data_IF_578994739862
#
_entry.id   IF_578994739862
#
_cell.length_a   1.000
_cell.length_b   1.000
_cell.length_c   1.000
_cell.angle_alpha   90.00
_cell.angle_beta   90.00
_cell.angle_gamma   90.00
#
_symmetry.space_group_name_H-M   'P 1'
#
loop_
_entity.id
_entity.type
_entity.pdbx_description
1 polymer ?
#
# COMPACT_ATOMS: atom_id res chain seq x y z
N UNK A 1 -28.19 29.25 -19.74
CA UNK A 1 -27.62 30.27 -20.16
C UNK A 1 -26.47 30.76 -19.48
N UNK A 2 -25.07 31.21 -20.39
CA UNK A 2 -24.13 31.13 -20.46
C UNK A 2 -23.59 32.74 -19.43
N UNK A 3 -22.40 32.51 -18.26
CA UNK A 3 -22.30 33.88 -18.06
C UNK A 3 -20.51 33.63 -18.21
N UNK A 4 -20.11 33.61 -18.97
CA UNK A 4 -18.37 33.95 -19.45
C UNK A 4 -18.38 35.34 -18.62
N UNK A 5 -16.89 35.14 -17.20
CA UNK A 5 -16.69 36.41 -17.03
C UNK A 5 -14.92 36.28 -17.61
N UNK A 6 -14.48 37.12 -18.72
CA UNK A 6 -13.38 37.51 -19.19
C UNK A 6 -12.72 38.64 -17.76
N UNK A 7 -11.14 38.07 -17.47
CA UNK A 7 -10.90 39.06 -17.01
C UNK A 7 -9.56 39.31 -18.03
N UNK A 8 -10.23 40.85 -18.20
CA UNK A 8 -8.73 41.52 -19.23
C UNK A 8 -7.94 41.99 -18.37
N UNK A 9 -6.52 42.01 -19.10
CA UNK A 9 -4.84 42.34 -19.46
C UNK A 9 -5.05 44.09 -18.86
N UNK A 10 -4.50 44.61 -18.19
CA UNK A 10 -4.22 45.78 -17.98
C UNK A 10 -2.55 45.74 -17.73
N UNK A 11 -2.00 46.47 -18.99
CA UNK A 11 -0.26 47.06 -19.31
C UNK A 11 -0.46 48.15 -18.64
N UNK A 12 0.99 47.98 -17.63
CA UNK A 12 1.12 50.30 -17.31
C UNK A 12 2.68 49.46 -17.56
N UNK A 13 3.25 50.74 -18.68
CA UNK A 13 4.39 50.79 -18.71
C UNK A 13 4.97 52.12 -17.48
N UNK A 14 6.08 51.94 -16.96
CA UNK A 14 7.52 53.07 -16.50
C UNK A 14 8.40 53.37 -16.88
N UNK A 15 8.63 53.95 -18.07
CA UNK A 15 10.42 53.97 -18.04
C UNK A 15 10.92 54.56 -16.74
N UNK A 16 12.19 54.70 -16.17
CA UNK A 16 13.63 55.69 -16.45
C UNK A 16 14.51 54.97 -16.35
N UNK A 17 15.62 55.60 -17.45
CA UNK A 17 16.09 56.40 -17.48
C UNK A 17 17.61 55.81 -16.83
N UNK A 18 18.50 55.87 -17.02
CA UNK A 18 20.19 56.64 -17.78
C UNK A 18 21.34 55.86 -16.31
N UNK A 19 21.92 55.05 -16.51
CA UNK A 19 23.50 55.78 -16.90
C UNK A 19 24.54 54.70 -17.07
N UNK A 20 25.28 55.15 -18.26
CA UNK A 20 26.54 54.40 -18.81
C UNK A 20 27.72 55.06 -18.16
N UNK A 21 28.64 53.92 -17.95
CA UNK A 21 30.38 53.59 -18.31
C UNK A 21 30.62 52.80 -18.75
N UNK A 22 31.51 53.90 -19.80
CA UNK A 22 32.53 52.84 -21.04
C UNK A 22 33.71 52.39 -20.75
N UNK A 23 33.99 51.48 -21.27
CA UNK A 23 35.72 51.16 -21.20
C UNK A 23 35.88 49.53 -21.94
N UNK A 24 35.82 49.43 -23.37
CA UNK A 24 37.20 48.81 -24.39
C UNK A 24 38.17 48.30 -23.79
N UNK A 25 38.41 46.95 -24.27
CA UNK A 25 39.36 46.83 -25.52
C UNK A 25 39.64 45.20 -25.16
N UNK A 26 39.64 44.28 -26.38
CA UNK A 26 39.73 44.11 -27.82
C UNK A 26 40.28 42.74 -28.25
N UNK A 27 39.64 42.23 -29.58
CA UNK A 27 39.89 41.05 -30.22
C UNK A 27 41.32 41.01 -30.77
N UNK A 28 41.91 40.24 -31.11
CA UNK A 28 41.92 39.06 -32.51
C UNK A 28 41.60 38.29 -32.94
N UNK A 29 40.84 37.51 -33.83
CA UNK A 29 40.71 37.22 -35.10
C UNK A 29 42.18 36.21 -35.29
N UNK A 30 41.48 34.89 -36.09
CA UNK A 30 41.99 33.80 -37.60
C UNK A 30 41.39 32.92 -37.18
N UNK A 31 40.25 32.75 -38.46
CA UNK A 31 40.46 32.03 -40.10
C UNK A 31 41.41 30.75 -40.22
N UNK A 32 40.58 29.91 -40.83
CA UNK A 32 40.72 28.95 -42.06
C UNK A 32 40.04 28.24 -42.06
N UNK A 33 39.58 28.10 -43.15
CA UNK A 33 38.73 26.94 -44.40
C UNK A 33 39.64 25.89 -44.26
N UNK A 34 38.97 25.09 -44.26
CA UNK A 34 39.32 24.01 -45.90
C UNK A 34 37.75 23.15 -46.17
N UNK A 35 37.61 23.63 -47.49
CA UNK A 35 36.64 23.21 -48.25
C UNK A 35 36.54 21.55 -48.51
N UNK A 36 35.15 21.28 -49.29
CA UNK A 36 34.75 20.12 -50.22
C UNK A 36 35.39 19.09 -50.31
N UNK A 37 34.67 18.24 -51.04
CA UNK A 37 34.81 17.21 -51.98
C UNK A 37 33.15 16.82 -52.31
N UNK A 38 32.34 17.00 -53.32
CA UNK A 38 31.15 16.26 -53.52
C UNK A 38 31.08 14.80 -54.10
N UNK A 39 30.41 14.01 -54.11
CA UNK A 39 29.86 13.07 -55.26
C UNK A 39 29.11 12.50 -55.39
N UNK A 40 28.25 12.36 -56.27
CA UNK A 40 26.55 12.30 -56.21
C UNK A 40 26.63 10.60 -56.48
N UNK A 41 25.37 10.10 -57.07
CA UNK A 41 24.28 9.40 -57.79
C UNK A 41 23.93 8.06 -57.50
N UNK A 42 22.65 7.96 -56.99
CA UNK A 42 21.31 7.68 -58.27
C UNK A 42 20.18 7.05 -57.35
N UNK A 43 19.54 8.31 -58.21
CA UNK A 43 18.02 7.80 -58.18
C UNK A 43 17.45 6.50 -58.54
N UNK A 44 16.47 5.80 -57.90
CA UNK A 44 15.24 4.91 -58.78
C UNK A 44 14.08 4.80 -57.80
N UNK A 45 13.09 5.48 -57.91
CA UNK A 45 11.83 5.14 -57.69
C UNK A 45 11.12 4.22 -58.93
N UNK A 46 10.55 3.37 -58.91
CA UNK A 46 9.25 3.25 -59.46
C UNK A 46 8.27 2.55 -58.73
N UNK A 47 6.73 3.45 -58.44
CA UNK A 47 5.37 2.73 -58.08
C UNK A 47 5.17 2.22 -59.38
N UNK A 48 3.74 1.71 -59.72
CA UNK A 48 3.01 0.27 -58.79
C UNK A 48 2.38 -0.56 -59.87
N UNK A 49 1.48 -1.80 -59.08
CA UNK A 49 1.08 -2.70 -59.54
C UNK A 49 0.59 -3.41 -58.68
N UNK A 50 -1.51 -3.53 -58.66
CA UNK A 50 -2.48 -4.01 -58.65
C UNK A 50 -2.49 -5.67 -58.52
N UNK A 51 -2.69 -6.48 -57.75
CA UNK A 51 -3.40 -7.60 -58.07
C UNK A 51 -3.85 -7.78 -56.47
N UNK A 52 -5.34 -8.17 -56.62
CA UNK A 52 -6.07 -8.89 -55.30
C UNK A 52 -5.86 -10.18 -55.48
N UNK A 53 -6.17 -10.93 -53.91
CA UNK A 53 -6.35 -11.90 -53.86
C UNK A 53 -6.62 -11.82 -52.78
N UNK A 54 -8.25 -12.62 -52.02
CA UNK A 54 -9.03 -12.89 -51.68
C UNK A 54 -8.58 -14.08 -50.53
N UNK A 55 -8.15 -13.96 -49.06
CA UNK A 55 -8.66 -14.60 -48.39
C UNK A 55 -9.67 -14.30 -46.96
N UNK A 56 -10.47 -15.75 -46.23
CA UNK A 56 -11.23 -15.37 -45.83
C UNK A 56 -10.56 -15.50 -43.81
N UNK A 57 -11.16 -14.30 -43.16
CA UNK A 57 -11.17 -14.27 -41.32
C UNK A 57 -11.72 -15.82 -40.83
N UNK A 58 -10.85 -16.59 -39.72
CA UNK A 58 -11.26 -17.23 -39.09
C UNK A 58 -12.05 -16.43 -37.89
N UNK A 59 -13.15 -16.66 -37.85
CA UNK A 59 -13.77 -16.41 -36.14
C UNK A 59 -12.98 -16.85 -34.94
N UNK A 60 -13.19 -16.03 -34.19
CA UNK A 60 -12.78 -16.60 -33.05
C UNK A 60 -13.61 -17.41 -32.22
N UNK A 61 -13.21 -18.72 -31.89
CA UNK A 61 -13.98 -19.69 -31.00
C UNK A 61 -13.78 -19.05 -29.04
N UNK A 62 -14.93 -18.77 -28.59
CA UNK A 62 -15.34 -18.60 -27.35
C UNK A 62 -14.41 -19.71 -26.16
N UNK A 63 -13.92 -19.21 -25.75
CA UNK A 63 -14.00 -19.87 -24.39
C UNK A 63 -13.65 -18.90 -23.00
N UNK A 64 -14.28 -19.65 -22.00
CA UNK A 64 -14.60 -19.49 -21.06
C UNK A 64 -14.53 -18.34 -20.04
N UNK A 65 -15.18 -17.37 -19.50
CA UNK A 65 -15.18 -16.82 -18.31
C UNK A 65 -14.19 -16.75 -17.21
N UNK A 66 -13.56 -15.80 -16.89
CA UNK A 66 -12.80 -15.20 -15.73
C UNK A 66 -13.91 -14.58 -15.81
N UNK A 67 -13.69 -13.83 -14.12
CA UNK A 67 -14.77 -12.60 -13.45
C UNK A 67 -14.46 -11.48 -13.34
N UNK A 68 -14.72 -10.60 -14.07
CA UNK A 68 -14.19 -9.42 -13.83
C UNK A 68 -14.66 -8.73 -13.31
N UNK A 69 -14.46 -8.30 -12.35
CA UNK A 69 -15.19 -7.31 -11.03
C UNK A 69 -15.18 -5.54 -11.93
N UNK A 70 -15.86 -5.43 -12.85
CA UNK A 70 -16.24 -4.07 -13.19
C UNK A 70 -17.30 -3.32 -12.48
N UNK A 71 -17.15 -2.54 -11.72
CA UNK A 71 -17.96 -1.76 -10.56
C UNK A 71 -19.13 -0.64 -11.44
N UNK A 72 -19.85 -1.49 -11.61
CA UNK A 72 -20.92 -0.64 -12.18
C UNK A 72 -21.76 0.15 -11.30
N UNK A 73 -21.34 2.18 -11.60
CA UNK A 73 -22.12 2.82 -11.19
C UNK A 73 -23.05 2.85 -12.13
N UNK A 74 -24.55 2.39 -11.91
CA UNK A 74 -25.66 2.92 -12.30
C UNK A 74 -26.86 3.04 -11.09
N UNK A 75 -26.87 4.95 -11.30
CA UNK A 75 -28.55 5.53 -10.99
C UNK A 75 -29.13 5.14 -11.43
N UNK A 76 -30.59 4.39 -11.11
CA UNK A 76 -31.74 4.40 -11.37
C UNK A 76 -32.96 4.31 -10.19
N UNK A 77 -33.32 5.57 -9.32
CA UNK A 77 -34.33 5.12 -8.30
C UNK A 77 -35.94 4.64 -8.60
N UNK A 78 -36.66 3.93 -8.39
CA UNK A 78 -38.16 4.08 -8.55
C UNK A 78 -38.62 4.06 -6.79
N UNK A 79 -39.72 5.07 -7.23
CA UNK A 79 -40.97 6.06 -6.34
C UNK A 79 -41.81 4.48 -6.02
N UNK A 80 -42.05 5.17 -4.49
CA UNK A 80 -42.78 3.96 -4.09
C UNK A 80 -44.41 3.91 -4.27
N UNK A 81 -44.77 3.10 -4.72
CA UNK A 81 -46.07 2.61 -4.78
C UNK A 81 -47.13 2.21 -3.37
N UNK A 82 -47.89 2.77 -2.78
CA UNK A 82 -48.27 2.08 -1.85
C UNK A 82 -49.69 1.40 -2.43
N UNK A 83 -50.13 0.30 -1.08
CA UNK A 83 -50.89 -0.05 -1.46
C UNK A 83 -51.95 0.28 -0.42
N UNK A 84 -53.46 0.11 -0.67
CA UNK A 84 -55.07 0.34 -0.13
C UNK A 84 -55.05 -0.78 1.13
N UNK A 85 -55.61 0.30 1.82
CA UNK A 85 -56.56 -0.21 3.32
C UNK A 85 -57.05 -1.70 2.74
N UNK A 86 -57.66 -3.00 3.45
CA UNK A 86 -58.60 -3.69 3.43
C UNK A 86 -58.83 -3.48 4.83
N UNK A 87 -60.22 -3.08 5.49
CA UNK A 87 -60.78 -3.08 7.05
C UNK A 87 -61.31 -4.32 6.77
N UNK A 88 -61.60 -5.37 7.96
CA UNK A 88 -62.40 -6.10 8.56
C UNK A 88 -62.77 -6.00 9.90
N UNK A 89 -63.71 -6.09 10.16
CA UNK A 89 -64.44 -5.90 11.60
C UNK A 89 -63.73 -6.96 12.98
N UNK A 90 -64.11 -7.04 13.57
CA UNK A 90 -64.64 -7.30 15.22
C UNK A 90 -65.27 -8.37 15.53
N UNK A 91 -64.81 -8.58 17.06
CA UNK A 91 -65.72 -9.07 17.95
C UNK A 91 -65.07 -10.02 18.76
N UNK A 92 -64.72 -9.41 20.06
CA UNK A 92 -64.97 -9.35 21.62
C UNK A 92 -64.68 -10.62 22.09
N UNK A 93 -64.39 -10.35 23.62
CA UNK A 93 -64.55 -10.64 24.54
C UNK A 93 -63.83 -11.66 25.59
N UNK A 94 -63.93 -11.42 26.40
CA UNK A 94 -63.78 -12.26 28.54
C UNK A 94 -62.22 -12.89 28.87
N UNK A 95 -61.52 -11.82 29.69
CA UNK A 95 -61.96 -11.78 30.89
C UNK A 95 -60.31 -13.08 31.40
N UNK A 96 -59.54 -12.56 32.25
CA UNK A 96 -59.08 -13.23 33.42
C UNK A 96 -58.08 -14.62 33.18
N UNK A 97 -57.22 -13.60 34.12
CA UNK A 97 -56.47 -13.98 34.89
C UNK A 97 -54.82 -14.11 35.38
N UNK A 98 -54.63 -13.41 35.95
CA UNK A 98 -53.27 -13.56 36.57
C UNK A 98 -52.57 -14.77 36.97
N UNK A 99 -51.64 -15.32 36.45
CA UNK A 99 -50.80 -16.42 37.53
C UNK A 99 -49.22 -15.93 37.23
N UNK A 100 -48.49 -15.59 38.18
CA UNK A 100 -47.35 -15.83 38.91
C UNK A 100 -46.67 -16.91 39.07
N UNK A 101 -45.67 -17.05 38.30
CA UNK A 101 -44.55 -18.32 39.27
C UNK A 101 -44.03 -17.95 39.94
N UNK A 102 -44.04 -18.10 41.22
CA UNK A 102 -43.16 -18.18 41.95
C UNK A 102 -41.83 -19.04 41.97
N UNK A 103 -40.73 -18.56 41.92
CA UNK A 103 -39.62 -19.83 42.17
C UNK A 103 -38.86 -19.25 43.03
N UNK A 104 -38.97 -19.57 44.55
CA UNK A 104 -38.22 -18.97 45.54
C UNK A 104 -37.26 -20.62 45.53
N UNK A 105 -35.70 -19.84 45.88
CA UNK A 105 -34.60 -20.87 46.14
C UNK A 105 -34.87 -20.71 47.34
N UNK A 106 -34.65 -21.99 47.71
CA UNK A 106 -34.51 -22.28 49.96
C UNK A 106 -33.18 -21.76 50.26
N UNK A 107 -33.44 -21.10 51.55
CA UNK A 107 -32.02 -20.44 52.14
C UNK A 107 -31.50 -21.93 52.63
N UNK A 108 -29.98 -21.86 52.40
CA UNK A 108 -29.29 -22.93 53.25
C UNK A 108 -28.47 -22.30 54.09
N UNK A 109 -28.47 -22.66 55.59
CA UNK A 109 -28.09 -21.56 56.55
C UNK A 109 -25.89 -22.28 56.49
N UNK A 110 -25.38 -21.14 56.92
CA UNK A 110 -23.78 -21.01 56.74
C UNK A 110 -23.63 -22.13 58.08
N UNK A 111 -23.71 -23.08 58.22
CA UNK A 111 -23.33 -23.63 59.43
C UNK A 111 -23.04 -24.78 59.29
N UNK A 112 -21.85 -25.73 58.81
CA UNK A 112 -21.15 -27.12 58.72
C UNK A 112 -19.90 -26.88 58.12
N UNK A 113 -19.20 -26.43 58.71
CA UNK A 113 -17.57 -26.75 58.47
C UNK A 113 -17.25 -27.84 59.44
N UNK A 114 -17.19 -28.87 59.00
CA UNK A 114 -16.37 -30.12 59.58
C UNK A 114 -15.03 -30.23 58.50
N UNK A 115 -13.97 -30.81 59.35
CA UNK A 115 -12.44 -30.76 59.32
C UNK A 115 -11.82 -31.78 58.30
N UNK A 116 -10.74 -31.80 58.25
CA UNK A 116 -10.21 -32.84 56.49
C UNK A 116 -10.36 -33.80 56.78
N UNK A 117 -10.57 -34.42 55.94
CA UNK A 117 -10.21 -36.17 55.71
C UNK A 117 -8.77 -36.08 54.85
N UNK A 118 -8.06 -36.66 55.01
CA UNK A 118 -6.41 -36.98 54.16
C UNK A 118 -6.92 -38.46 53.11
N UNK A 119 -6.23 -38.53 51.97
CA UNK A 119 -6.14 -39.53 51.04
C UNK A 119 -7.03 -40.21 50.08
N UNK A 120 -7.11 -39.81 49.07
CA UNK A 120 -6.65 -40.69 47.89
C UNK A 120 -6.69 -39.80 46.66
N UNK A 121 -5.24 -40.32 45.78
CA UNK A 121 -5.63 -39.46 44.68
C UNK A 121 -6.55 -40.54 43.98
N UNK A 122 -6.55 -40.06 42.74
CA UNK A 122 -6.80 -40.42 41.39
C UNK A 122 -6.01 -40.13 40.62
N UNK A 123 -5.30 -41.42 39.54
CA UNK A 123 -5.04 -41.26 38.06
C UNK A 123 -5.23 -40.46 37.40
N UNK A 124 -4.71 -39.72 36.55
CA UNK A 124 -4.79 -39.67 35.36
C UNK A 124 -6.31 -38.85 34.99
N UNK A 125 -6.03 -37.70 34.81
CA UNK A 125 -7.01 -36.25 34.09
C UNK A 125 -5.58 -36.05 33.07
N UNK A 126 -6.31 -35.75 31.91
CA UNK A 126 -5.26 -35.17 30.73
C UNK A 126 -4.32 -33.83 30.93
N UNK A 127 -3.47 -33.92 31.13
CA UNK A 127 -2.83 -32.58 30.84
C UNK A 127 -3.18 -32.08 29.63
N UNK A 128 -4.54 -31.17 29.96
CA UNK A 128 -4.71 -29.78 29.24
C UNK A 128 -3.34 -29.08 29.31
N UNK A 129 -2.39 -29.42 28.13
CA UNK A 129 -1.71 -28.15 27.58
C UNK A 129 -1.37 -26.76 28.52
N UNK A 130 -1.35 -26.12 29.15
CA UNK A 130 -1.00 -25.01 29.49
C UNK A 130 0.11 -24.67 28.41
N UNK A 131 -0.87 -24.25 26.77
CA UNK A 131 0.05 -23.53 26.42
C UNK A 131 0.78 -22.38 26.84
N UNK A 132 1.83 -21.98 27.23
CA UNK A 132 2.50 -20.99 27.47
C UNK A 132 2.32 -20.28 26.39
N UNK A 133 1.78 -19.24 26.09
CA UNK A 133 1.59 -17.90 25.50
C UNK A 133 2.99 -17.33 25.65
N UNK A 134 3.54 -17.94 24.89
CA UNK A 134 5.17 -17.31 24.39
C UNK A 134 4.88 -15.96 24.16
N UNK A 135 5.16 -14.64 24.99
CA UNK A 135 5.26 -13.72 23.89
C UNK A 135 6.33 -13.19 22.82
N UNK A 136 5.07 -12.99 22.11
CA UNK A 136 5.51 -12.74 20.85
C UNK A 136 6.85 -11.90 20.19
N UNK A 137 7.30 -10.69 21.22
CA UNK A 137 8.38 -10.04 21.54
C UNK A 137 9.62 -10.51 21.82
N UNK A 138 9.40 -11.74 22.48
CA UNK A 138 10.48 -12.21 23.81
C UNK A 138 11.08 -12.92 22.63
N UNK A 139 10.47 -13.74 21.92
CA UNK A 139 12.05 -14.34 21.18
C UNK A 139 12.51 -14.09 19.67
N UNK A 140 14.16 -13.74 20.32
CA UNK A 140 14.50 -12.99 18.85
C UNK A 140 15.45 -14.39 18.25
N UNK A 141 15.14 -14.25 16.73
CA UNK A 141 15.16 -15.55 16.23
C UNK A 141 17.24 -15.40 16.09
N UNK A 142 17.68 -16.77 16.50
CA UNK A 142 18.98 -16.96 16.51
C UNK A 142 19.65 -16.75 15.34
N UNK A 143 18.53 -16.78 13.69
CA UNK A 143 19.61 -16.19 12.83
C UNK A 143 19.83 -14.80 12.55
N UNK A 144 18.78 -14.19 12.68
CA UNK A 144 18.61 -12.42 12.82
C UNK A 144 19.80 -11.84 14.14
N UNK A 145 19.69 -13.24 14.68
CA UNK A 145 21.03 -12.42 16.28
C UNK A 145 22.66 -12.97 15.04
N UNK A 146 22.93 -14.37 14.81
CA UNK A 146 23.87 -14.26 14.24
C UNK A 146 24.34 -13.21 13.23
N UNK A 147 23.08 -13.03 12.21
CA UNK A 147 23.75 -11.71 11.44
C UNK A 147 23.76 -9.95 12.01
N UNK A 148 23.34 -9.80 13.10
CA UNK A 148 23.69 -8.74 13.40
C UNK A 148 24.80 -8.94 14.25
N UNK A 149 25.61 -9.81 15.01
CA UNK A 149 26.95 -10.10 15.50
C UNK A 149 27.75 -9.84 14.65
N UNK A 150 27.93 -10.14 13.22
CA UNK A 150 28.91 -10.11 12.24
C UNK A 150 29.34 -8.64 11.38
N UNK A 151 30.33 -8.52 11.99
CA UNK A 151 30.91 -7.29 11.36
C UNK A 151 30.87 -6.06 10.46
N UNK A 152 30.48 -7.24 8.97
CA UNK A 152 30.60 -6.89 8.03
C UNK A 152 29.52 -6.39 7.68
N UNK A 153 29.11 -5.33 6.88
CA UNK A 153 27.94 -4.93 5.76
C UNK A 153 27.84 -6.37 4.92
N UNK A 154 26.83 -6.69 4.77
CA UNK A 154 26.40 -8.25 3.97
C UNK A 154 25.98 -7.16 2.61
N UNK A 155 25.99 -7.14 1.51
CA UNK A 155 25.62 -6.53 0.32
C UNK A 155 24.34 -7.21 0.03
N UNK A 156 23.35 -6.67 -0.21
CA UNK A 156 21.67 -6.99 -0.23
C UNK A 156 21.78 -8.14 -1.72
N UNK A 157 21.82 -9.23 -1.89
CA UNK A 157 21.34 -10.57 -2.63
C UNK A 157 19.93 -10.59 -3.34
N UNK A 158 19.80 -11.35 -4.36
CA UNK A 158 19.03 -11.63 -4.83
C UNK A 158 18.51 -13.28 -4.01
N UNK A 159 17.08 -13.35 -3.92
CA UNK A 159 16.07 -14.73 -3.47
C UNK A 159 16.18 -15.48 -4.59
N UNK A 160 16.57 -16.96 -4.19
CA UNK A 160 16.90 -18.21 -5.13
C UNK A 160 16.24 -19.19 -4.94
N UNK A 161 16.18 -19.46 -3.52
CA UNK A 161 15.30 -20.79 -2.86
C UNK A 161 14.34 -20.45 -1.94
N UNK A 162 13.04 -21.10 -2.21
CA UNK A 162 11.48 -20.53 -1.01
C UNK A 162 12.42 -21.65 0.37
N UNK A 163 12.05 -20.49 1.03
CA UNK A 163 12.49 -20.94 2.22
C UNK A 163 11.29 -21.81 3.14
N UNK A 164 10.15 -20.37 3.16
CA UNK A 164 9.20 -21.20 4.07
C UNK A 164 8.02 -20.52 2.84
N UNK A 165 6.37 -21.78 3.43
CA UNK A 165 5.45 -21.29 2.37
C UNK A 165 4.29 -21.45 4.05
N UNK A 166 4.08 -20.08 3.67
CA UNK A 166 3.40 -19.27 5.32
C UNK A 166 1.24 -19.22 4.50
N UNK A 167 0.97 -20.94 4.75
CA UNK A 167 -0.35 -20.70 4.49
C UNK A 167 -1.34 -20.61 5.75
N UNK A 168 -2.52 -19.94 5.77
CA UNK A 168 -3.22 -19.60 6.04
C UNK A 168 -4.38 -18.38 6.48
N UNK A 169 -4.28 -17.66 5.73
CA UNK A 169 -5.83 -16.51 5.21
C UNK A 169 -6.21 -17.41 4.11
N UNK A 170 -7.60 -16.96 4.21
CA UNK A 170 -8.52 -17.55 3.37
C UNK A 170 -9.17 -16.58 2.19
N UNK A 171 -8.57 -15.90 1.68
CA UNK A 171 -8.32 -14.65 0.84
C UNK A 171 -7.15 -13.82 0.51
N UNK A 172 -7.17 -13.13 -0.75
CA UNK A 172 -6.28 -12.63 -1.21
C UNK A 172 -5.14 -12.06 -0.18
N UNK A 173 -3.97 -11.98 -0.01
CA UNK A 173 -2.89 -11.36 0.55
C UNK A 173 -2.79 -9.71 0.10
N UNK A 174 -3.21 -8.61 0.46
CA UNK A 174 -2.98 -7.37 0.16
C UNK A 174 -1.40 -6.60 0.47
N UNK A 175 -1.15 -7.11 1.17
CA UNK A 175 -0.01 -6.81 1.88
C UNK A 175 1.26 -7.47 2.72
N UNK A 176 2.54 -7.97 2.90
CA UNK A 176 3.57 -8.39 3.36
C UNK A 176 4.24 -7.29 3.40
N UNK A 177 4.91 -7.10 4.87
CA UNK A 177 6.17 -6.36 5.50
C UNK A 177 6.81 -7.16 6.48
N UNK A 178 7.97 -6.85 6.56
CA UNK A 178 8.89 -7.47 7.89
C UNK A 178 8.90 -6.13 8.90
N UNK A 179 8.83 -6.41 10.08
CA UNK A 179 9.35 -5.43 11.18
C UNK A 179 10.82 -4.89 10.70
N UNK A 180 10.63 -3.68 10.96
CA UNK A 180 11.56 -2.43 11.15
C UNK A 180 12.45 -2.28 12.23
N UNK A 181 12.22 -3.20 12.90
CA UNK A 181 13.49 -3.59 14.20
C UNK A 181 14.14 -4.32 14.34
N UNK A 182 15.45 -3.94 14.23
CA UNK A 182 16.35 -5.34 14.23
C UNK A 182 16.42 -6.38 14.74
N UNK A 183 16.41 -6.45 15.62
CA UNK A 183 15.93 -7.74 16.74
C UNK A 183 14.69 -8.05 16.29
N UNK A 184 13.64 -7.69 16.42
CA UNK A 184 12.32 -8.24 15.94
C UNK A 184 12.06 -8.20 14.07
N UNK A 185 13.20 -8.49 13.28
CA UNK A 185 13.06 -8.31 12.04
C UNK A 185 12.48 -9.56 11.42
N UNK A 186 12.87 -10.99 12.09
CA UNK A 186 11.77 -11.84 11.93
C UNK A 186 10.47 -12.29 11.98
N UNK A 187 9.87 -11.13 12.58
CA UNK A 187 8.51 -11.38 12.43
C UNK A 187 7.73 -10.44 11.08
N UNK A 188 6.76 -10.98 10.54
CA UNK A 188 6.13 -10.82 9.34
C UNK A 188 5.18 -10.21 9.81
N UNK A 189 4.43 -8.97 9.00
CA UNK A 189 2.99 -9.09 8.83
C UNK A 189 2.64 -8.58 7.60
N UNK A 190 0.92 -9.65 7.64
CA UNK A 190 0.35 -10.38 6.47
C UNK A 190 -1.03 -8.98 6.87
N UNK A 191 -1.54 -8.23 5.98
CA UNK A 191 -3.08 -7.95 5.57
C UNK A 191 -3.85 -8.84 4.81
N UNK A 192 -5.27 -9.39 4.74
CA UNK A 192 -5.64 -10.05 3.91
C UNK A 192 -6.85 -9.47 3.73
N UNK A 193 -7.58 -10.00 2.32
CA UNK A 193 -9.07 -9.73 2.53
C UNK A 193 -9.93 -10.38 3.02
N UNK A 194 -9.68 -11.55 3.64
CA UNK A 194 -10.09 -12.26 4.52
C UNK A 194 -10.29 -11.39 5.69
N UNK A 195 -10.00 -10.06 6.18
CA UNK A 195 -10.69 -9.66 7.20
C UNK A 195 -9.76 -9.44 8.11
N UNK A 196 -8.66 -10.20 8.26
CA UNK A 196 -7.80 -10.59 9.08
C UNK A 196 -6.02 -10.28 8.58
N UNK A 197 -5.44 -9.76 9.80
CA UNK A 197 -4.08 -9.76 9.71
C UNK A 197 -3.29 -10.52 10.59
N UNK A 198 -2.20 -11.12 10.34
CA UNK A 198 -1.63 -11.92 10.81
C UNK A 198 0.38 -11.47 11.26
N UNK A 199 1.00 -12.08 12.25
CA UNK A 199 1.88 -12.07 12.14
C UNK A 199 2.62 -13.33 12.50
N UNK A 200 3.68 -13.50 12.01
CA UNK A 200 3.99 -14.82 11.59
C UNK A 200 5.44 -14.53 11.89
N UNK A 201 6.67 -15.94 12.53
CA UNK A 201 7.88 -16.03 12.42
C UNK A 201 8.11 -16.23 10.94
N UNK A 202 8.57 -15.68 10.35
CA UNK A 202 8.65 -15.32 8.95
C UNK A 202 10.61 -16.07 8.84
N UNK A 203 11.05 -15.89 9.39
CA UNK A 203 12.62 -16.74 9.44
C UNK A 203 12.82 -17.89 9.68
N UNK A 204 12.33 -18.42 10.87
CA UNK A 204 13.11 -19.62 11.52
C UNK A 204 11.75 -21.12 11.22
N UNK A 205 10.74 -20.69 12.00
CA UNK A 205 9.39 -21.56 11.89
C UNK A 205 8.45 -21.87 11.13
N UNK A 206 8.03 -20.60 10.11
CA UNK A 206 7.02 -19.96 9.32
C UNK A 206 5.38 -20.35 10.20
N UNK A 207 5.59 -20.45 11.48
CA UNK A 207 4.24 -20.34 12.00
C UNK A 207 3.84 -19.19 12.24
N UNK A 208 2.47 -18.91 12.30
CA UNK A 208 1.25 -18.15 12.65
C UNK A 208 1.69 -17.77 14.32
N UNK A 209 2.28 -16.66 14.40
CA UNK A 209 2.29 -16.38 16.18
C UNK A 209 1.24 -15.98 16.28
N UNK A 210 0.39 -14.89 15.67
CA UNK A 210 -0.59 -14.29 16.15
C UNK A 210 -1.38 -13.98 15.00
N UNK A 211 -3.25 -14.16 15.35
CA UNK A 211 -4.27 -13.79 14.27
C UNK A 211 -5.12 -12.71 15.01
N UNK A 212 -5.30 -11.49 14.02
CA UNK A 212 -5.88 -10.48 14.63
C UNK A 212 -7.63 -10.50 13.56
N UNK A 213 -8.26 -9.78 14.41
CA UNK A 213 -10.04 -10.28 13.83
C UNK A 213 -10.10 -8.72 14.06
N UNK A 214 -10.04 -7.38 14.40
CA UNK A 214 -10.47 -6.40 14.69
C UNK A 214 -11.70 -5.52 13.66
N UNK A 215 -11.02 -6.17 12.49
CA UNK A 215 -12.14 -5.46 11.62
C UNK A 215 -12.84 -6.64 11.02
N UNK A 216 -14.11 -5.70 10.60
CA UNK A 216 -15.46 -6.43 9.66
C UNK A 216 -15.50 -6.53 7.82
N UNK A 217 -14.88 -5.65 7.54
CA UNK A 217 -14.38 -5.76 6.16
C UNK A 217 -12.63 -6.41 6.08
N UNK A 218 -12.50 -6.30 4.62
CA UNK A 218 -11.32 -6.42 3.88
C UNK A 218 -9.90 -5.52 4.58
N UNK A 219 -8.78 -5.90 5.35
CA UNK A 219 -7.55 -5.39 5.26
C UNK A 219 -6.85 -4.92 3.86
N UNK A 220 -6.86 -3.88 4.27
CA UNK A 220 -6.23 -3.00 2.65
C UNK A 220 -5.40 -2.70 3.15
N UNK A 221 -4.53 -1.94 3.77
CA UNK A 221 -3.24 -1.69 3.89
C UNK A 221 -2.63 -2.37 6.14
N UNK A 222 -1.65 -2.45 5.80
CA UNK A 222 -0.77 -2.85 7.03
C UNK A 222 0.22 -1.93 7.51
N UNK A 223 0.66 -1.75 8.47
CA UNK A 223 2.29 -1.19 8.52
C UNK A 223 2.66 -1.17 10.22
N UNK A 224 3.96 -1.43 10.45
CA UNK A 224 4.74 -1.49 11.56
C UNK A 224 4.56 -0.15 12.52
N UNK A 225 4.72 -0.11 13.65
CA UNK A 225 5.21 1.28 14.10
C UNK A 225 6.62 0.83 13.95
N UNK A 226 7.35 2.50 14.15
CA UNK A 226 8.87 2.49 14.40
C UNK A 226 9.38 1.59 15.12
N UNK A 227 8.90 1.18 16.44
CA UNK A 227 9.34 0.41 17.68
C UNK A 227 8.76 -0.91 17.43
N UNK A 228 8.19 -1.42 16.43
CA UNK A 228 7.59 -2.58 16.14
C UNK A 228 6.59 -3.55 17.26
N UNK A 229 6.39 -2.77 17.94
CA UNK A 229 5.37 -2.88 19.31
C UNK A 229 3.83 -3.03 18.89
N UNK A 230 3.61 -2.10 18.02
CA UNK A 230 2.42 -1.80 17.27
C UNK A 230 2.06 -2.17 15.86
N UNK A 231 1.10 -2.08 15.59
CA UNK A 231 0.37 -2.33 14.10
C UNK A 231 -0.85 -1.83 13.66
N UNK A 232 -0.60 -0.80 12.71
CA UNK A 232 -1.94 -0.15 12.20
C UNK A 232 -2.31 -0.67 10.89
N UNK A 233 -3.64 -0.38 10.93
CA UNK A 233 -4.01 -1.01 10.06
C UNK A 233 -5.08 -0.55 9.30
N UNK A 234 -5.39 -0.55 8.11
CA UNK A 234 -6.51 0.57 7.50
C UNK A 234 -7.44 -0.99 6.70
N UNK A 235 -8.65 -0.90 6.80
CA UNK A 235 -9.95 -1.61 6.14
C UNK A 235 -10.99 -0.66 5.26
N UNK A 236 -11.55 -1.90 4.29
CA UNK A 236 -12.89 -0.81 3.85
C UNK A 236 -14.06 -1.18 4.58
N UNK A 237 -14.21 -0.99 6.61
CA UNK A 237 -14.75 -1.12 6.95
C UNK A 237 -15.06 0.17 7.46
N UNK A 238 -14.36 1.01 6.86
CA UNK A 238 -14.17 2.48 7.04
C UNK A 238 -13.43 3.19 8.48
N UNK A 239 -12.82 2.00 8.81
CA UNK A 239 -11.91 2.28 10.55
C UNK A 239 -10.51 2.10 9.84
N UNK A 240 -9.43 2.70 10.83
CA UNK A 240 -8.09 1.91 11.15
C UNK A 240 -7.82 2.07 12.53
N UNK A 241 -7.12 1.04 12.49
CA UNK A 241 -6.68 0.20 14.20
C UNK A 241 -5.44 0.39 14.28
N UNK A 242 -5.01 0.76 15.49
CA UNK A 242 -3.76 0.73 16.05
C UNK A 242 -3.82 -0.77 17.05
N UNK A 243 -3.29 -1.35 16.93
CA UNK A 243 -3.44 -2.83 17.54
C UNK A 243 -1.37 -3.34 18.39
N UNK A 244 -1.86 -3.67 20.20
CA UNK A 244 -1.01 -3.81 20.33
C UNK A 244 -0.06 -5.58 20.26
N UNK A 245 0.75 -5.83 19.21
CA UNK A 245 1.12 -6.94 18.69
C UNK A 245 1.32 -8.21 20.06
N UNK A 246 1.71 -7.84 21.45
CA UNK A 246 1.75 -8.71 22.00
C UNK A 246 0.92 -9.21 22.69
N UNK A 247 -0.15 -8.33 23.07
CA UNK A 247 -1.66 -8.37 24.21
C UNK A 247 -2.84 -9.12 22.88
N UNK A 248 -2.49 -8.42 21.13
CA UNK A 248 -3.71 -8.87 20.39
C UNK A 248 -4.56 -7.81 20.41
N UNK A 249 -4.76 -6.97 21.59
CA UNK A 249 -5.99 -5.78 21.99
C UNK A 249 -5.46 -4.92 20.56
N UNK A 250 -6.88 -4.34 20.18
CA UNK A 250 -6.95 -3.28 19.84
C UNK A 250 -6.92 -1.65 20.35
N UNK A 251 -5.95 -1.02 20.30
CA UNK A 251 -5.65 -0.09 21.33
C UNK A 251 -6.40 1.46 21.17
N UNK A 252 -6.39 1.52 19.78
CA UNK A 252 -7.67 2.53 19.44
C UNK A 252 -8.27 2.19 18.02
N UNK A 253 -9.58 2.39 17.70
CA UNK A 253 -9.87 2.51 16.39
C UNK A 253 -10.28 3.78 15.98
N UNK A 254 -9.75 3.69 14.90
CA UNK A 254 -10.05 5.28 14.00
C UNK A 254 -11.83 5.14 13.14
N UNK A 255 -12.27 6.26 13.13
CA UNK A 255 -13.99 5.95 12.17
C UNK A 255 -13.15 7.29 11.39
N UNK A 256 -12.71 6.65 10.23
CA UNK A 256 -12.26 7.35 9.07
C UNK A 256 -13.19 7.87 8.11
N UNK A 257 -14.63 7.26 8.39
CA UNK A 257 -15.60 7.81 7.61
C UNK A 257 -15.75 7.16 5.75
N UNK A 258 -14.54 6.83 5.62
CA UNK A 258 -14.42 5.95 3.99
C UNK A 258 -13.35 4.87 4.03
N UNK A 259 -13.68 4.13 3.06
CA UNK A 259 -12.76 2.61 2.79
C UNK A 259 -11.61 3.09 2.75
N UNK A 260 -10.73 2.59 3.93
CA UNK A 260 -9.30 2.94 4.01
C UNK A 260 -8.51 1.77 2.70
N UNK A 261 -7.55 2.95 2.21
CA UNK A 261 -6.73 1.73 1.15
C UNK A 261 -5.45 2.35 1.67
N UNK A 262 -4.30 3.46 2.19
CA UNK A 262 -3.34 3.02 2.55
C UNK A 262 -3.22 3.73 4.37
N UNK A 263 -2.26 3.75 4.80
CA UNK A 263 -1.86 4.11 6.18
C UNK A 263 -0.37 4.21 6.30
N UNK A 264 -0.11 5.35 6.70
CA UNK A 264 1.28 5.32 6.92
C UNK A 264 1.58 6.30 8.62
N UNK A 265 2.43 5.48 9.32
CA UNK A 265 2.87 5.94 10.59
C UNK A 265 3.84 7.13 10.44
N UNK A 266 4.12 8.74 11.02
CA UNK A 266 4.84 9.79 11.01
C UNK A 266 6.06 8.91 11.52
N UNK A 267 6.96 9.35 10.55
CA UNK A 267 8.77 8.37 11.02
C UNK A 267 9.10 9.30 12.31
N UNK A 268 9.13 10.43 12.62
CA UNK A 268 9.42 10.80 13.95
C UNK A 268 8.65 11.46 15.35
N UNK A 269 7.12 11.15 14.63
CA UNK A 269 6.14 10.99 15.89
C UNK A 269 5.11 9.90 15.45
N UNK A 270 5.50 8.32 15.93
CA UNK A 270 5.07 7.61 16.14
C UNK A 270 3.52 7.33 16.14
N UNK A 271 2.78 8.65 17.33
CA UNK A 271 1.73 8.58 17.50
C UNK A 271 0.51 9.02 16.75
N UNK A 272 1.57 9.65 15.08
CA UNK A 272 0.23 10.34 13.90
C UNK A 272 0.49 9.21 13.48
N UNK A 273 -0.57 9.18 12.58
CA UNK A 273 -1.07 8.14 12.14
C UNK A 273 -1.75 8.67 10.30
N UNK A 274 -1.39 8.66 9.48
CA UNK A 274 -1.98 9.01 8.38
C UNK A 274 -2.70 7.73 7.68
N UNK A 275 -4.32 8.44 7.14
CA UNK A 275 -5.08 7.71 6.76
C UNK A 275 -5.59 8.50 5.40
N UNK A 276 -5.70 7.47 4.44
CA UNK A 276 -6.24 7.84 2.74
C UNK A 276 -7.17 6.56 1.89
N UNK A 277 -7.66 7.04 1.57
CA UNK A 277 -8.58 6.22 0.71
C UNK A 277 -9.94 6.65 -0.37
N UNK A 278 -10.71 5.63 -0.08
CA UNK A 278 -11.96 7.06 -1.23
C UNK A 278 -12.33 7.99 -0.41
N UNK A 279 -12.07 9.37 -0.34
CA UNK A 279 -11.99 10.46 -0.06
C UNK A 279 -11.25 11.75 -0.70
N UNK A 280 -11.34 12.74 -0.82
CA UNK A 280 -10.77 13.87 -0.87
C UNK A 280 -9.74 14.27 -0.46
N UNK A 281 -9.78 13.51 1.13
CA UNK A 281 -8.54 14.09 1.59
C UNK A 281 -7.79 12.87 2.28
N UNK A 282 -6.58 12.89 2.93
CA UNK A 282 -5.71 12.46 3.81
C UNK A 282 -6.33 12.99 4.78
N UNK A 283 -6.33 12.58 6.32
CA UNK A 283 -6.41 12.81 7.77
C UNK A 283 -5.17 11.81 8.35
N UNK A 284 -4.24 13.24 8.90
CA UNK A 284 -3.62 12.81 9.85
C UNK A 284 -4.74 12.56 11.66
N UNK A 285 -3.88 11.12 12.33
CA UNK A 285 -4.83 11.13 12.99
C UNK A 285 -3.65 10.89 14.31
N UNK A 286 -4.25 11.57 15.74
CA UNK A 286 -3.33 11.55 16.73
C UNK A 286 -3.96 10.28 17.53
N UNK A 287 -3.18 9.21 17.73
CA UNK A 287 -3.88 7.93 18.11
C UNK A 287 -3.65 8.00 19.55
N UNK A 288 -3.17 9.26 20.23
CA UNK A 288 -3.35 9.24 22.02
C UNK A 288 -4.90 10.00 22.24
N UNK A 289 -5.62 10.68 21.52
CA UNK A 289 -6.45 11.15 21.61
C UNK A 289 -7.44 10.71 20.35
N UNK A 290 -7.28 9.86 19.60
CA UNK A 290 -8.31 9.65 18.58
C UNK A 290 -9.22 10.44 18.16
N UNK A 291 -7.98 11.98 17.54
CA UNK A 291 -8.85 12.99 17.10
C UNK A 291 -7.95 13.50 16.02
N UNK A 292 -8.15 13.73 14.62
CA UNK A 292 -7.77 14.45 13.58
C UNK A 292 -7.13 15.70 13.73
N UNK A 293 -5.56 15.81 13.68
CA UNK A 293 -4.73 16.56 13.71
C UNK A 293 -4.60 17.69 12.60
N UNK A 294 -4.94 16.87 10.94
CA UNK A 294 -4.48 17.72 10.10
C UNK A 294 -4.71 16.91 8.64
N UNK A 295 -5.89 17.80 7.92
CA UNK A 295 -6.77 16.67 6.73
C UNK A 295 -5.45 17.80 5.65
N UNK A 296 -5.45 16.70 4.64
CA UNK A 296 -4.72 17.02 3.60
C UNK A 296 -5.87 17.33 2.09
N UNK A 297 -6.39 18.16 1.67
CA UNK A 297 -7.60 18.24 0.92
C UNK A 297 -6.73 18.54 -0.69
N UNK A 298 -7.38 17.36 -1.23
CA UNK A 298 -6.67 17.86 -2.59
C UNK A 298 -8.46 17.47 -3.47
N UNK A 299 -9.08 17.79 -5.16
CA UNK A 299 -9.59 17.21 -5.87
C UNK A 299 -9.74 16.30 -6.51
N UNK A 300 -9.46 15.35 -5.73
CA UNK A 300 -9.36 13.87 -6.34
C UNK A 300 -10.58 13.03 -5.61
N UNK A 301 -10.53 11.94 -6.07
CA UNK A 301 -11.73 10.77 -5.61
C UNK A 301 -10.95 9.87 -4.72
N UNK A 302 -9.69 9.17 -4.88
CA UNK A 302 -8.96 8.77 -3.88
C UNK A 302 -7.56 8.85 -3.72
N UNK A 303 -7.38 8.18 -2.49
CA UNK A 303 -5.84 8.43 -2.04
C UNK A 303 -5.50 6.75 -2.73
N UNK A 304 -4.39 6.32 -3.10
CA UNK A 304 -3.81 5.04 -2.96
C UNK A 304 -2.87 4.75 -2.15
N UNK A 305 -1.70 5.29 -2.19
CA UNK A 305 -0.61 5.43 -1.56
C UNK A 305 -0.03 7.22 -0.67
N UNK A 306 0.48 6.58 0.67
CA UNK A 306 1.07 7.93 0.99
C UNK A 306 2.70 7.43 1.76
N UNK A 307 3.48 8.50 0.91
CA UNK A 307 5.00 8.29 1.81
C UNK A 307 5.42 9.42 2.63
N UNK A 308 5.94 9.43 3.62
CA UNK A 308 6.53 10.67 4.01
C UNK A 308 8.13 10.51 3.55
N UNK A 309 8.84 11.77 3.12
CA UNK A 309 10.14 12.05 2.72
C UNK A 309 10.30 11.83 3.72
N UNK A 310 12.03 12.28 3.91
CA UNK A 310 12.88 11.88 5.10
C UNK A 310 12.99 12.65 5.43
N UNK A 311 12.75 12.66 7.47
CA UNK A 311 12.92 13.45 8.18
C UNK A 311 11.04 13.53 8.66
N UNK A 312 10.11 13.64 7.88
CA UNK A 312 8.44 13.73 8.35
C UNK A 312 7.71 15.01 7.98
N UNK A 313 8.88 16.23 7.64
CA UNK A 313 8.51 17.64 7.31
C UNK A 313 7.45 17.78 5.83
N UNK A 314 7.65 16.28 4.89
CA UNK A 314 6.64 16.75 3.28
C UNK A 314 6.12 15.33 3.53
N UNK A 315 5.18 15.06 2.67
CA UNK A 315 5.30 13.88 2.09
C UNK A 315 4.71 13.74 0.60
N UNK A 316 4.65 13.06 0.21
CA UNK A 316 3.57 12.84 -1.16
C UNK A 316 2.80 11.94 -1.14
N UNK A 317 1.58 11.81 -1.71
CA UNK A 317 0.30 11.06 -1.87
C UNK A 317 -0.13 10.79 -2.80
N UNK A 318 -0.04 9.73 -3.32
CA UNK A 318 -0.57 8.91 -4.86
C UNK A 318 -2.10 9.10 -4.98
N UNK A 319 -2.78 9.32 -6.08
CA UNK A 319 -3.75 9.56 -5.98
C UNK A 319 -4.45 9.12 -7.81
N UNK A 320 -5.60 8.81 -7.13
CA UNK A 320 -6.61 8.21 -8.74
C UNK A 320 -6.86 9.46 -9.16
N UNK A 321 -6.60 9.62 -10.92
CA UNK A 321 -7.67 11.03 -11.66
C UNK A 321 -8.29 11.11 -12.12
N UNK A 322 -9.09 12.21 -11.27
CA UNK A 322 -10.61 12.86 -11.46
C UNK A 322 -10.67 12.62 -12.88
N UNK A 323 -10.24 12.86 -14.20
CA UNK A 323 -10.40 12.85 -15.53
C UNK A 323 -9.56 12.15 -15.96
N UNK A 324 -9.42 11.64 -17.24
CA UNK A 324 -8.44 10.91 -17.82
C UNK A 324 -7.82 11.88 -19.15
N UNK A 325 -7.78 12.94 -18.79
CA UNK A 325 -7.40 14.47 -19.79
C UNK A 325 -6.48 14.79 -18.82
N UNK A 326 -6.52 14.66 -17.85
CA UNK A 326 -5.49 15.87 -16.43
C UNK A 326 -4.66 14.43 -16.19
N UNK A 327 -3.35 14.37 -16.58
CA UNK A 327 -1.93 13.87 -15.34
C UNK A 327 -1.81 14.28 -14.53
N UNK A 328 -2.29 15.78 -14.55
CA UNK A 328 -1.62 16.67 -13.14
C UNK A 328 -2.67 16.02 -12.08
N UNK A 329 -1.95 15.81 -10.66
CA UNK A 329 -2.57 15.51 -9.37
C UNK A 329 -2.41 13.78 -9.18
N UNK A 330 -1.80 13.25 -10.25
CA UNK A 330 -1.54 11.56 -9.73
C UNK A 330 -0.34 11.73 -8.60
N UNK A 331 0.42 11.94 -8.34
CA UNK A 331 1.25 12.42 -7.43
C UNK A 331 1.23 14.54 -6.24
N UNK A 332 1.15 14.09 -5.19
CA UNK A 332 0.82 15.47 -4.53
C UNK A 332 1.66 15.98 -3.73
N UNK A 333 2.45 16.72 -3.49
CA UNK A 333 3.67 16.69 -2.39
C UNK A 333 3.00 17.85 -1.64
N UNK A 334 3.19 17.25 -0.02
CA UNK A 334 2.13 18.59 0.88
C UNK A 334 3.83 18.83 1.83
N UNK A 335 3.34 19.87 2.17
CA UNK A 335 3.69 20.17 3.44
C UNK A 335 3.06 19.30 5.03
N UNK A 336 3.94 18.44 5.87
CA UNK A 336 2.66 18.34 6.72
C UNK A 336 2.66 19.29 7.86
N UNK A 337 3.07 20.41 8.13
CA UNK A 337 3.17 21.06 9.45
C UNK A 337 1.66 21.99 8.95
N UNK A 338 1.98 22.63 7.86
CA UNK A 338 0.91 23.88 7.65
C UNK A 338 -0.37 23.02 6.34
N UNK A 339 -0.27 21.92 6.05
CA UNK A 339 -0.83 21.15 5.43
C UNK A 339 -0.90 21.57 3.86
N UNK A 340 -0.31 22.99 3.47
CA UNK A 340 -0.07 22.92 2.30
C UNK A 340 0.57 22.14 0.94
N UNK A 341 -0.81 22.38 0.06
CA UNK A 341 0.04 22.00 -1.42
C UNK A 341 1.56 22.11 -2.28
N UNK A 342 2.05 21.91 -1.96
CA UNK A 342 3.90 22.19 -2.73
C UNK A 342 3.36 21.78 -3.77
N UNK A 343 3.19 20.61 -4.37
CA UNK A 343 2.92 20.44 -6.20
C UNK A 343 2.22 19.32 -6.32
N UNK A 344 1.79 19.65 -7.29
CA UNK A 344 0.34 18.72 -7.93
C UNK A 344 1.04 18.55 -9.15
N UNK A 345 2.27 18.90 -9.89
CA UNK A 345 2.93 18.86 -11.51
C UNK A 345 4.23 18.08 -11.11
N UNK A 346 4.26 16.58 -10.87
CA UNK A 346 5.42 15.92 -10.11
C UNK A 346 5.53 14.94 -11.54
N UNK A 347 4.31 14.28 -11.69
CA UNK A 347 3.94 13.44 -12.61
C UNK A 347 3.25 13.84 -13.90
N UNK A 348 3.80 13.80 -15.17
CA UNK A 348 3.30 14.01 -16.31
C UNK A 348 2.30 13.06 -17.16
N UNK A 349 2.25 11.92 -16.68
CA UNK A 349 2.30 10.37 -17.94
C UNK A 349 0.79 10.17 -17.02
N UNK A 350 -0.25 9.15 -17.62
CA UNK A 350 -1.66 9.23 -17.50
C UNK A 350 -2.10 7.76 -16.71
N UNK A 351 -0.67 7.33 -15.78
CA UNK A 351 -0.85 6.07 -15.02
C UNK A 351 -0.95 6.49 -13.41
N UNK A 352 -2.08 5.72 -12.77
CA UNK A 352 -1.98 5.69 -11.73
C UNK A 352 -0.65 4.63 -10.71
N UNK A 353 -0.74 5.62 -10.23
CA UNK A 353 0.57 4.55 -8.82
C UNK A 353 -0.05 4.38 -7.86
N UNK A 354 0.06 3.42 -7.68
CA UNK A 354 -0.90 2.32 -6.57
C UNK A 354 -0.02 2.03 -5.34
N UNK A 355 1.56 2.41 -5.66
CA UNK A 355 2.65 2.33 -4.55
C UNK A 355 3.61 2.94 -4.32
N UNK A 356 4.30 3.55 -3.42
CA UNK A 356 5.48 4.29 -3.65
C UNK A 356 6.81 3.32 -2.34
N UNK A 357 7.76 4.49 -2.72
CA UNK A 357 8.61 3.39 -1.70
C UNK A 357 10.03 4.72 -1.84
N UNK A 358 10.55 5.23 -0.64
CA UNK A 358 11.53 5.70 -0.19
C UNK A 358 12.68 4.60 -0.14
N UNK A 359 13.69 5.76 -1.02
CA UNK A 359 15.18 5.37 -0.79
C UNK A 359 15.72 5.08 0.61
N UNK A 360 16.29 3.77 0.71
CA UNK A 360 16.88 3.94 2.24
C UNK A 360 17.69 5.17 2.29
N UNK A 361 18.91 5.00 1.58
CA UNK A 361 20.11 5.77 1.76
C UNK A 361 19.87 7.43 0.84
N UNK A 362 19.48 7.56 -0.54
CA UNK A 362 19.48 8.10 -1.41
C UNK A 362 18.12 9.57 -0.78
N UNK A 363 18.50 10.60 -1.34
CA UNK A 363 17.11 11.48 -1.62
C UNK A 363 16.28 11.43 -2.52
N UNK A 364 15.86 10.35 -2.87
CA UNK A 364 15.04 10.13 -3.94
C UNK A 364 13.74 8.65 -3.56
N UNK A 365 12.60 9.10 -4.17
CA UNK A 365 11.46 8.10 -4.17
C UNK A 365 11.28 7.11 -5.54
N UNK A 366 10.76 6.11 -5.66
CA UNK A 366 10.04 5.28 -6.84
C UNK A 366 8.53 5.41 -6.49
N UNK A 367 7.52 5.78 -7.33
CA UNK A 367 6.43 5.14 -7.91
C UNK A 367 6.07 3.78 -8.65
N UNK A 368 5.64 2.81 -8.34
CA UNK A 368 5.25 2.22 -9.06
C UNK A 368 4.00 2.66 -9.69
N UNK A 369 4.17 2.50 -11.01
CA UNK A 369 3.02 2.96 -12.11
C UNK A 369 2.02 1.95 -13.01
N UNK A 370 0.52 1.72 -13.11
CA UNK A 370 -0.28 1.34 -13.98
C UNK A 370 0.74 1.18 -15.53
N UNK A 371 1.64 1.73 -15.99
CA UNK A 371 2.16 1.76 -16.92
C UNK A 371 2.86 0.67 -17.21
N UNK A 372 3.19 -0.58 -16.13
CA UNK A 372 4.11 -1.42 -16.42
C UNK A 372 5.48 -1.07 -15.92
N UNK A 373 5.61 0.09 -15.68
CA UNK A 373 7.11 0.72 -15.29
C UNK A 373 7.37 1.55 -13.77
N UNK A 374 8.38 1.58 -12.78
CA UNK A 374 8.43 1.94 -11.88
C UNK A 374 9.14 3.71 -12.48
N UNK A 375 8.75 4.44 -11.69
CA UNK A 375 9.23 5.93 -12.02
C UNK A 375 10.22 6.29 -10.74
N UNK A 376 11.43 6.99 -11.17
CA UNK A 376 12.25 7.72 -9.78
C UNK A 376 12.35 9.14 -10.48
N UNK A 377 12.13 9.63 -8.98
CA UNK A 377 11.82 10.82 -8.38
C UNK A 377 12.91 11.49 -7.40
N UNK A 378 13.42 12.66 -7.83
CA UNK A 378 14.14 13.31 -6.41
C UNK A 378 13.38 13.48 -5.12
N UNK A 379 13.38 13.15 -4.19
CA UNK A 379 12.70 13.80 -2.84
C UNK A 379 12.88 15.35 -2.53
N UNK A 380 13.61 15.95 -3.31
CA UNK A 380 14.18 17.55 -3.61
C UNK A 380 13.26 18.41 -4.82
N UNK A 381 12.94 19.26 -3.88
CA UNK A 381 11.84 19.95 -4.61
C UNK A 381 12.90 21.12 -6.05
N UNK A 382 11.98 20.48 -7.05
CA UNK A 382 10.38 20.51 -7.33
C UNK A 382 10.26 19.05 -7.82
N UNK A 383 10.50 17.88 -7.32
CA UNK A 383 10.60 16.33 -7.02
C UNK A 383 10.95 15.96 -8.69
N UNK A 384 11.66 15.99 -9.88
CA UNK A 384 11.87 16.47 -10.65
C UNK A 384 11.63 14.34 -10.97
N UNK A 385 11.28 13.70 -11.88
CA UNK A 385 11.10 12.62 -12.39
C UNK A 385 12.17 12.51 -13.18
N UNK A 386 13.23 11.23 -12.72
CA UNK A 386 14.31 10.80 -13.94
C UNK A 386 13.74 10.24 -15.17
N UNK A 387 13.69 10.88 -16.47
CA UNK A 387 12.56 10.36 -17.32
C UNK A 387 14.07 9.56 -18.14
N UNK A 388 15.18 9.69 -17.75
CA UNK A 388 16.42 8.36 -18.06
C UNK A 388 16.46 7.22 -17.75
N UNK A 389 15.94 6.79 -16.79
CA UNK A 389 15.50 5.93 -15.36
C UNK A 389 14.42 5.45 -14.98
N UNK A 390 14.45 4.29 -15.73
CA UNK A 390 12.66 3.54 -15.52
C UNK A 390 13.08 2.24 -15.32
N UNK A 391 12.41 1.48 -14.54
CA UNK A 391 12.41 -0.40 -14.13
C UNK A 391 11.58 -1.12 -14.81
N UNK A 392 12.04 -1.63 -15.77
CA UNK A 392 10.65 -2.09 -17.08
C UNK A 392 11.02 -3.46 -16.96
N UNK A 393 9.66 -4.02 -17.65
CA UNK A 393 9.68 -5.46 -17.67
C UNK A 393 9.10 -6.39 -16.67
N UNK A 394 8.30 -5.79 -15.53
CA UNK A 394 7.04 -5.99 -14.76
C UNK A 394 5.71 -6.09 -15.39
N UNK A 395 4.82 -6.72 -15.37
CA UNK A 395 3.49 -6.13 -15.27
C UNK A 395 2.47 -5.87 -14.41
N UNK A 396 1.75 -4.78 -13.89
CA UNK A 396 0.75 -4.58 -13.56
C UNK A 396 -0.75 -4.86 -13.67
N UNK A 397 -0.97 -4.57 -14.88
CA UNK A 397 -2.33 -4.63 -15.23
C UNK A 397 -3.36 -4.18 -14.38
N UNK A 398 -3.65 -3.54 -13.61
CA UNK A 398 -4.88 -3.27 -12.71
C UNK A 398 -4.13 -3.31 -11.21
N UNK A 399 -3.41 -4.21 -11.38
CA UNK A 399 -3.22 -4.81 -9.60
C UNK A 399 -2.71 -3.77 -8.95
N UNK A 400 -3.01 -3.60 -7.72
CA UNK A 400 -2.22 -2.61 -6.83
C UNK A 400 -0.61 -3.20 -6.27
N UNK A 401 -0.09 -3.24 -7.39
CA UNK A 401 1.15 -3.63 -7.19
C UNK A 401 2.27 -2.97 -6.36
N UNK A 402 2.74 -3.82 -5.30
CA UNK A 402 3.67 -2.94 -4.31
C UNK A 402 5.38 -3.08 -4.84
N UNK A 403 5.82 -1.85 -4.08
CA UNK A 403 7.85 -2.43 -4.52
C UNK A 403 8.22 -2.20 -2.99
N UNK A 404 9.25 -2.26 -3.02
CA UNK A 404 10.47 -2.12 -1.86
C UNK A 404 11.47 -1.88 -2.54
N UNK A 405 11.92 -1.43 -1.54
CA UNK A 405 14.13 -1.71 -1.87
C UNK A 405 14.39 -2.41 -0.33
N UNK A 406 15.41 -2.97 -0.93
CA UNK A 406 16.41 -3.43 0.07
C UNK A 406 17.31 -2.18 0.96
N UNK A 407 17.86 -2.75 2.28
CA UNK A 407 18.22 -1.98 3.30
C UNK A 407 19.11 -0.98 3.18
N UNK A 408 19.81 -1.78 2.19
CA UNK A 408 21.37 -1.03 1.23
C UNK A 408 20.76 0.20 0.21
N UNK A 409 19.62 -0.36 -0.43
CA UNK A 409 19.19 0.89 -1.35
C UNK A 409 20.14 -0.10 -2.76
N UNK A 410 20.75 -0.96 -2.91
CA UNK A 410 20.89 -1.33 -4.02
C UNK A 410 20.27 -2.14 -4.62
N UNK A 411 19.30 -2.76 -4.66
CA UNK A 411 18.30 -3.38 -5.13
C UNK A 411 16.58 -3.15 -4.86
N UNK A 412 15.95 -2.90 -6.14
CA UNK A 412 14.55 -2.90 -5.85
C UNK A 412 13.75 -3.37 -6.32
N UNK A 413 12.77 -4.14 -6.00
CA UNK A 413 11.81 -5.23 -5.83
C UNK A 413 10.16 -4.97 -5.73
N UNK A 414 9.92 -5.14 -7.13
CA UNK A 414 8.25 -5.31 -7.30
C UNK A 414 7.59 -6.93 -7.85
N UNK A 415 6.38 -6.91 -7.16
CA UNK A 415 5.73 -8.07 -7.78
C UNK A 415 5.09 -7.91 -8.89
N UNK A 416 4.17 -8.66 -9.57
CA UNK A 416 3.60 -8.54 -10.88
C UNK A 416 2.38 -9.28 -11.32
N UNK A 417 1.13 -9.02 -11.84
CA UNK A 417 -0.19 -10.10 -12.68
C UNK A 417 0.26 -11.17 -12.89
N UNK A 418 1.25 -11.40 -13.46
CA UNK A 418 1.83 -12.65 -13.68
C UNK A 418 2.62 -13.67 -12.41
N UNK A 419 2.40 -13.48 -11.14
CA UNK A 419 2.44 -13.51 -10.00
C UNK A 419 4.02 -13.77 -10.08
N UNK A 420 5.20 -13.31 -10.71
CA UNK A 420 6.31 -13.00 -10.59
C UNK A 420 7.21 -12.12 -9.39
N UNK A 421 7.78 -11.96 -9.05
CA UNK A 421 8.75 -11.04 -8.34
C UNK A 421 9.94 -10.63 -9.23
N UNK A 422 9.88 -9.30 -9.38
CA UNK A 422 11.32 -8.69 -10.20
C UNK A 422 12.19 -7.96 -8.99
N UNK A 423 13.40 -7.99 -9.75
CA UNK A 423 14.54 -7.81 -8.81
C UNK A 423 15.12 -6.55 -9.89
N UNK A 424 15.94 -5.25 -9.05
CA UNK A 424 16.33 -4.34 -10.22
C UNK A 424 17.51 -3.94 -10.04
N UNK A 425 18.46 -4.12 -10.14
CA UNK A 425 19.51 -2.70 -9.93
C UNK A 425 19.20 -1.44 -9.58
N UNK A 426 19.37 -0.86 -8.25
CA UNK A 426 18.73 0.77 -8.32
C UNK A 426 19.72 1.33 -9.67
N UNK A 427 20.59 1.67 -9.74
CA UNK A 427 21.87 2.34 -9.93
C UNK A 427 21.38 2.11 -11.78
N UNK A 428 21.40 1.15 -12.03
CA UNK A 428 21.74 0.82 -13.68
C UNK A 428 20.66 0.70 -14.22
N UNK A 429 19.31 0.48 -13.15
CA UNK A 429 17.90 0.17 -13.94
C UNK A 429 17.61 -0.76 -14.36
N UNK A 430 18.42 -1.90 -14.81
CA UNK A 430 18.23 -3.27 -15.08
C UNK A 430 17.63 -4.42 -14.35
N UNK A 431 16.92 -4.82 -14.83
CA UNK A 431 16.58 -6.24 -14.26
C UNK A 431 17.17 -7.11 -13.82
N UNK A 432 17.74 -8.07 -13.15
CA UNK A 432 18.98 -8.66 -12.30
C UNK A 432 18.26 -9.77 -12.16
N UNK A 433 17.34 -10.27 -11.40
CA UNK A 433 16.63 -11.63 -11.47
C UNK A 433 14.62 -11.78 -11.33
N UNK A 434 14.54 -12.91 -11.84
CA UNK A 434 13.03 -12.54 -11.82
C UNK A 434 12.81 -14.13 -11.30
N UNK A 435 12.06 -13.99 -10.16
CA UNK A 435 11.39 -14.92 -8.96
C UNK A 435 10.20 -15.49 -9.83
N UNK A 436 9.70 -17.03 -10.02
CA UNK A 436 8.26 -17.29 -10.36
C UNK A 436 7.76 -17.36 -9.00
N UNK A 437 7.26 -16.92 -8.24
CA UNK A 437 6.93 -17.01 -7.07
C UNK A 437 5.24 -17.34 -6.79
N UNK A 438 4.37 -17.10 -7.24
CA UNK A 438 3.10 -17.62 -7.01
C UNK A 438 2.44 -17.83 -8.47
N UNK A 439 1.23 -18.46 -8.27
CA UNK A 439 0.55 -18.85 -9.06
C UNK A 439 -0.77 -17.51 -10.01
N UNK A 440 -0.74 -16.98 -9.05
CA UNK A 440 -1.72 -15.82 -9.28
C UNK A 440 -0.93 -14.37 -9.28
N UNK A 441 -1.65 -13.14 -9.40
CA UNK A 441 -0.95 -11.92 -9.35
C UNK A 441 0.07 -11.89 -7.73
N UNK A 442 1.30 -11.48 -8.14
CA UNK A 442 2.04 -11.43 -6.88
C UNK A 442 1.89 -9.53 -6.59
N UNK A 443 1.04 -9.60 -5.41
CA UNK A 443 1.03 -7.91 -4.92
C UNK A 443 1.94 -7.47 -4.25
N UNK A 444 2.97 -7.74 -3.67
CA UNK A 444 3.68 -7.43 -2.63
C UNK A 444 4.99 -8.48 -2.38
N UNK A 445 6.25 -7.60 -2.38
CA UNK A 445 7.54 -7.84 -2.58
C UNK A 445 7.70 -6.91 -1.52
N UNK A 446 8.68 -7.58 -0.34
CA UNK A 446 9.22 -7.52 1.00
C UNK A 446 10.56 -7.70 1.15
N UNK A 447 11.56 -6.53 1.09
CA UNK A 447 13.15 -7.20 1.56
C UNK A 447 13.23 -7.44 3.11
N UNK A 448 14.16 -8.38 3.04
CA UNK A 448 13.98 -8.29 4.97
C UNK A 448 15.37 -7.02 5.11
N UNK A 449 14.76 -6.55 5.97
CA UNK A 449 15.92 -5.25 6.87
C UNK A 449 16.86 -5.57 7.44
N UNK A 450 17.46 -7.21 7.38
CA UNK A 450 19.01 -7.08 8.66
C UNK A 450 19.45 -8.66 7.71
N UNK A 451 18.95 -9.13 6.88
CA UNK A 451 19.01 -10.54 5.94
C UNK A 451 19.27 -10.25 4.98
N UNK A 452 20.22 -10.27 3.93
CA UNK A 452 20.45 -9.49 2.66
C UNK A 452 20.16 -10.40 1.53
N UNK A 453 19.51 -11.56 1.44
CA UNK A 453 18.84 -12.34 0.37
C UNK A 453 17.83 -12.82 0.84
N UNK A 454 16.87 -12.47 1.99
CA UNK A 454 15.46 -12.73 2.27
C UNK A 454 14.42 -11.81 2.13
N UNK A 455 13.86 -12.56 1.51
CA UNK A 455 12.61 -12.04 0.40
C UNK A 455 10.96 -12.67 0.64
N UNK A 456 10.16 -11.51 1.50
CA UNK A 456 8.98 -12.49 1.57
C UNK A 456 8.08 -11.54 0.48
N UNK A 457 7.06 -12.57 -0.08
CA UNK A 457 6.34 -12.10 -1.07
C UNK A 457 4.73 -13.01 -1.11
N UNK A 458 3.66 -11.89 -1.49
CA UNK A 458 2.02 -12.43 -0.95
C UNK A 458 1.38 -12.25 -2.55
N UNK A 459 0.34 -13.01 -2.42
CA UNK A 459 0.05 -13.18 -4.06
C UNK A 459 -1.95 -12.96 -3.56
N UNK A 460 -2.53 -12.63 -4.70
CA UNK A 460 -3.77 -12.64 -4.92
C UNK A 460 -4.65 -14.30 -4.73
N UNK A 461 -3.74 -15.20 -4.74
CA UNK A 461 -4.01 -16.57 -3.85
C UNK A 461 -4.06 -17.15 -2.65
N UNK A 462 -3.73 -16.19 -2.16
CA UNK A 462 -3.85 -15.94 -0.45
C UNK A 462 -2.39 -16.78 0.23
N UNK A 463 -1.59 -16.82 -0.97
CA UNK A 463 -0.22 -17.55 0.14
C UNK A 463 0.76 -16.20 0.18
N UNK A 464 1.56 -16.64 1.19
CA UNK A 464 2.52 -15.68 1.29
C UNK A 464 4.11 -16.68 1.52
N UNK A 465 5.14 -16.27 0.73
CA UNK A 465 6.16 -17.38 0.75
C UNK A 465 7.38 -16.12 0.96
N UNK A 466 8.53 -16.93 1.81
CA UNK A 466 9.66 -16.53 1.98
C UNK A 466 10.94 -17.21 1.27
N UNK A 467 11.32 -16.43 0.43
CA UNK A 467 12.55 -16.86 -0.31
C UNK A 467 13.80 -16.52 0.05
N UNK A 468 14.94 -17.06 0.15
CA UNK A 468 16.39 -16.71 0.27
C UNK A 468 17.52 -17.06 -1.15
#
# INVERSE_FOLDING_TARGET
MSSLVAYEDSDSDSEDKINTFDRKTSAPSASSDWTKKNLAVGVCSPTPSSSHDHYPSPRPTVTQNTPVYVLESQRKNPTPQTPLLVQTHANSSNASKRQLPSSVRPYVPKRQRSAPVESAEPADAPEHIRREERSVLSDVSPTVKQCLSQKRPVESGVPRRLLLNLGGHQGPVNTVKWCPVPHLSHLLLSASMDKTFKVWDGVETGRCLRTYSCHTEAVRAACWSPHGRHIVTGSFDKSAALTDVETGHSLVKLDVQSRVMCVSVHPSQPEVVLCGGYSPAVKAWDTRSAKVVREYRAAVQQTLDILFLRGGDELISSTDCVSRDSADRTLIAWDYATTARISNQIYHERYTCPSLALHPVEDSFVAQTNGNYMALFSCQRPYKMNKRRRYEGHKVEGFAVQCSFSPDGTLLASGSSTGSAHFFDFHSGQMVHTLRAHGQACVCVSLHPVLPTTTATCAWDGELKVWV
#
